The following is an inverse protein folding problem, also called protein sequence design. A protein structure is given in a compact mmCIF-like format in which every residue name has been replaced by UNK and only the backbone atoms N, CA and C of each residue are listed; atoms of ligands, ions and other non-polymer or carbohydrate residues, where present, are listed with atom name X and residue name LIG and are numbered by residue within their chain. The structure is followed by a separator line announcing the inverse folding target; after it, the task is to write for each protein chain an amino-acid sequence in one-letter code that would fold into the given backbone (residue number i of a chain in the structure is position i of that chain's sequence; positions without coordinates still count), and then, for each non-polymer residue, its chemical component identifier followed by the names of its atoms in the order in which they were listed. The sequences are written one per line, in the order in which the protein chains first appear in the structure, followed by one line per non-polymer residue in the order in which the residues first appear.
data_IF_361368990926
#
_entry.id   IF_361368990926
#
_cell.length_a   1.000
_cell.length_b   1.000
_cell.length_c   1.000
_cell.angle_alpha   90.00
_cell.angle_beta   90.00
_cell.angle_gamma   90.00
#
_symmetry.space_group_name_H-M   'P 1'
#
loop_
_entity.id
_entity.type
_entity.pdbx_description
1 polymer ?
#
# COMPACT_ATOMS: atom_id res chain seq x y z
N UNK A 1 -30.43 -2.61 -37.20
CA UNK A 1 -30.42 -3.27 -36.18
C UNK A 1 -29.53 -2.33 -35.05
N UNK A 2 -30.02 -1.84 -33.93
CA UNK A 2 -29.55 -0.80 -32.90
C UNK A 2 -28.08 -1.47 -32.23
N UNK A 3 -27.27 -1.33 -31.62
CA UNK A 3 -26.05 -1.80 -31.18
C UNK A 3 -26.54 -1.27 -29.57
N UNK A 4 -26.48 -1.99 -28.80
CA UNK A 4 -26.22 -2.23 -27.00
C UNK A 4 -25.28 -1.28 -27.06
N UNK A 5 -25.48 -0.16 -26.67
CA UNK A 5 -24.53 0.97 -25.47
C UNK A 5 -24.84 0.17 -24.43
N UNK A 6 -23.30 -0.36 -24.37
CA UNK A 6 -22.78 -0.66 -22.89
C UNK A 6 -22.09 0.01 -22.17
N UNK A 7 -23.15 0.53 -20.96
CA UNK A 7 -22.51 1.85 -20.16
C UNK A 7 -20.98 2.07 -19.69
N UNK A 8 -20.04 2.48 -20.25
CA UNK A 8 -18.76 2.52 -20.07
C UNK A 8 -18.89 3.52 -18.86
N UNK A 9 -19.56 3.42 -17.36
CA UNK A 9 -19.23 4.31 -17.08
C UNK A 9 -17.56 4.13 -16.36
N UNK A 10 -16.83 5.18 -16.75
CA UNK A 10 -15.45 4.98 -16.51
C UNK A 10 -15.23 5.22 -14.55
N UNK A 11 -15.18 3.86 -13.77
CA UNK A 11 -15.17 3.91 -12.77
C UNK A 11 -13.47 4.72 -12.44
N UNK A 12 -13.37 5.54 -11.53
CA UNK A 12 -12.22 5.63 -11.18
C UNK A 12 -11.67 4.51 -10.34
N UNK A 13 -10.97 4.20 -10.62
CA UNK A 13 -10.02 3.12 -10.03
C UNK A 13 -9.78 3.82 -8.79
N UNK A 14 -9.97 3.24 -7.53
CA UNK A 14 -9.79 3.85 -6.15
C UNK A 14 -8.32 2.87 -5.62
N UNK A 15 -7.19 3.29 -5.22
CA UNK A 15 -6.42 2.64 -4.80
C UNK A 15 -5.98 3.57 -3.31
N UNK A 16 -5.39 2.52 -2.41
CA UNK A 16 -4.64 3.67 -0.87
C UNK A 16 -2.99 3.24 -1.18
N UNK A 17 -2.55 4.92 -0.97
CA UNK A 17 -1.25 5.30 -1.14
C UNK A 17 -0.71 5.01 0.19
N UNK A 18 0.24 3.80 0.21
CA UNK A 18 0.43 3.86 1.62
C UNK A 18 1.95 4.31 2.35
N UNK A 19 2.37 5.11 2.78
CA UNK A 19 3.39 5.51 3.81
C UNK A 19 4.21 4.91 4.60
N UNK A 20 5.53 5.15 4.73
CA UNK A 20 5.96 4.05 5.99
C UNK A 20 7.05 5.57 6.76
N UNK A 21 7.00 5.37 8.00
CA UNK A 21 7.71 6.59 8.68
C UNK A 21 8.80 5.52 9.96
N UNK A 22 9.73 5.74 9.84
CA UNK A 22 10.85 5.75 10.44
C UNK A 22 10.76 5.98 12.27
N UNK A 23 10.70 5.31 12.71
CA UNK A 23 11.13 5.50 14.63
C UNK A 23 11.70 6.71 14.58
N UNK A 24 11.51 8.19 14.77
CA UNK A 24 12.40 9.67 15.23
C UNK A 24 12.39 10.17 13.86
N UNK A 25 12.40 9.93 12.61
CA UNK A 25 11.79 10.44 11.20
C UNK A 25 10.76 11.02 11.56
N UNK A 26 10.84 12.63 10.81
CA UNK A 26 9.50 13.09 10.20
C UNK A 26 9.01 12.65 9.02
N UNK A 27 9.66 12.15 8.21
CA UNK A 27 9.48 11.75 6.90
C UNK A 27 8.77 10.68 6.69
N UNK A 28 8.62 10.64 5.69
CA UNK A 28 7.14 9.20 5.37
C UNK A 28 7.62 9.15 3.89
N UNK A 29 7.84 7.69 3.28
CA UNK A 29 8.10 7.15 2.42
C UNK A 29 6.69 6.39 1.75
N UNK A 30 6.22 6.87 0.37
CA UNK A 30 5.88 6.14 -0.34
C UNK A 30 6.18 4.44 -0.28
N UNK A 31 5.67 3.64 0.17
CA UNK A 31 6.06 2.39 0.01
C UNK A 31 5.34 1.18 -0.18
N UNK A 32 3.89 1.25 -0.84
CA UNK A 32 3.19 0.52 -1.26
C UNK A 32 1.87 0.94 -1.34
N UNK A 33 1.15 0.42 -2.48
CA UNK A 33 -0.30 0.69 -2.72
C UNK A 33 -1.40 -0.32 -2.83
N UNK A 34 -2.27 -0.31 -2.47
CA UNK A 34 -3.25 -1.28 -2.16
C UNK A 34 -4.89 -0.98 -2.91
N UNK A 35 -5.11 -1.62 -3.58
CA UNK A 35 -6.30 -1.49 -4.60
C UNK A 35 -7.02 -2.71 -4.61
N UNK A 36 -8.07 -2.34 -4.59
CA UNK A 36 -9.83 -3.69 -4.74
C UNK A 36 -9.35 -4.31 -6.02
N UNK A 37 -9.36 -6.10 -5.77
CA UNK A 37 -9.64 -6.35 -7.05
C UNK A 37 -10.59 -7.66 -6.82
N UNK A 38 -11.31 -7.42 -7.17
CA UNK A 38 -12.68 -8.02 -7.03
C UNK A 38 -13.21 -7.84 -5.91
N UNK A 39 -13.44 -8.95 -5.08
CA UNK A 39 -13.67 -9.27 -3.28
C UNK A 39 -12.66 -9.20 -2.37
N UNK A 40 -11.38 -8.78 -3.13
CA UNK A 40 -9.98 -9.15 -2.09
C UNK A 40 -9.76 -7.54 -2.16
N UNK A 41 -8.89 -7.15 -1.25
CA UNK A 41 -7.93 -6.36 -0.99
C UNK A 41 -6.63 -6.73 -1.49
N UNK A 42 -5.64 -6.14 -2.71
CA UNK A 42 -4.36 -6.68 -3.05
C UNK A 42 -3.88 -5.43 -2.87
N UNK A 43 -2.58 -5.33 -2.44
CA UNK A 43 -1.33 -4.69 -2.34
C UNK A 43 0.15 -4.95 -2.61
N UNK A 44 0.83 -4.38 -3.37
CA UNK A 44 1.98 -4.19 -3.86
C UNK A 44 2.86 -3.19 -3.19
N UNK A 45 4.39 -3.38 -3.18
CA UNK A 45 5.26 -2.52 -2.77
C UNK A 45 6.63 -3.04 -3.80
N UNK A 46 6.96 -1.75 -4.34
CA UNK A 46 8.37 -1.57 -5.25
C UNK A 46 10.17 -1.90 -4.56
N UNK A 47 9.28 -2.38 -3.20
CA UNK A 47 10.77 -2.63 -1.82
C UNK A 47 10.79 -3.94 -1.21
N UNK A 48 9.63 -4.88 -2.08
CA UNK A 48 9.78 -6.25 -1.54
C UNK A 48 10.27 -7.19 -2.72
N UNK A 49 10.48 -7.81 -2.69
CA UNK A 49 10.62 -9.60 -4.15
C UNK A 49 8.81 -9.34 -4.49
N UNK A 50 8.72 -10.51 -4.95
CA UNK A 50 7.39 -11.02 -5.60
C UNK A 50 6.48 -11.75 -4.77
N UNK A 51 7.36 -12.22 -3.76
CA UNK A 51 6.99 -13.21 -2.41
C UNK A 51 6.26 -12.11 -1.30
N UNK A 52 6.96 -11.10 -1.09
CA UNK A 52 6.35 -10.37 0.02
C UNK A 52 7.04 -10.71 0.96
N UNK A 53 7.73 -11.48 1.21
CA UNK A 53 8.59 -12.32 1.88
C UNK A 53 9.90 -10.99 2.37
N UNK A 54 10.83 -11.03 1.92
CA UNK A 54 12.13 -10.72 1.65
C UNK A 54 12.04 -9.36 1.12
N UNK A 55 13.00 -8.11 1.61
CA UNK A 55 12.98 -6.79 0.59
C UNK A 55 13.77 -6.91 -0.62
N UNK A 56 13.07 -6.18 -1.57
CA UNK A 56 14.71 -5.84 -2.29
C UNK A 56 15.61 -4.53 -2.01
N UNK A 57 16.27 -5.36 -1.50
CA UNK A 57 17.51 -4.51 -1.14
C UNK A 57 17.60 -3.20 -1.64
N UNK A 58 17.98 -3.85 -3.32
CA UNK A 58 18.59 -2.47 -3.78
C UNK A 58 17.25 -1.45 -3.97
N UNK A 59 15.98 -1.60 -4.55
CA UNK A 59 14.59 -0.76 -4.62
C UNK A 59 14.51 0.15 -3.18
N UNK A 60 14.57 -0.54 -1.83
CA UNK A 60 15.01 -0.52 -0.48
C UNK A 60 16.12 0.73 -0.18
N UNK A 61 17.36 0.35 -0.66
CA UNK A 61 18.29 1.68 -0.52
C UNK A 61 18.41 2.56 -0.85
N UNK A 62 17.63 2.50 -1.75
CA UNK A 62 17.53 3.83 -3.15
C UNK A 62 16.06 4.51 -2.75
N UNK A 63 15.42 4.02 -1.89
CA UNK A 63 13.89 4.54 -0.96
C UNK A 63 14.42 5.26 0.15
N UNK A 64 15.33 4.80 1.21
CA UNK A 64 15.53 4.86 2.60
C UNK A 64 17.25 5.06 2.60
N UNK A 65 18.25 5.36 1.81
CA UNK A 65 19.30 5.71 1.93
C UNK A 65 20.04 5.77 2.77
N UNK A 66 19.58 6.84 3.82
CA UNK A 66 19.90 7.65 4.94
C UNK A 66 19.57 6.91 6.24
N UNK A 67 18.73 5.71 6.33
CA UNK A 67 17.38 5.12 7.21
C UNK A 67 17.93 3.40 6.49
N UNK A 68 19.05 2.76 6.34
CA UNK A 68 19.17 1.80 6.14
C UNK A 68 19.06 0.56 7.63
N UNK A 69 19.11 1.66 8.44
CA UNK A 69 18.68 0.81 10.51
C UNK A 69 17.21 0.64 9.91
N UNK A 70 16.57 1.32 9.52
CA UNK A 70 15.02 0.80 9.74
C UNK A 70 14.29 -0.28 8.98
N UNK A 71 15.36 -1.06 8.38
CA UNK A 71 14.75 -2.62 7.63
C UNK A 71 14.13 -3.06 8.48
N UNK A 72 14.58 -3.09 9.57
CA UNK A 72 13.64 -4.35 10.34
C UNK A 72 12.82 -4.33 10.56
N UNK A 73 12.08 -2.97 10.99
CA UNK A 73 11.10 -1.73 11.28
C UNK A 73 10.16 -2.16 9.88
N UNK A 74 10.40 -1.77 9.21
CA UNK A 74 9.67 -1.84 7.47
C UNK A 74 9.24 -2.74 7.17
N UNK A 75 10.12 -4.13 7.54
CA UNK A 75 9.97 -5.47 7.16
C UNK A 75 8.41 -6.29 8.12
N UNK A 76 8.71 -5.63 9.21
CA UNK A 76 7.65 -5.93 10.40
C UNK A 76 6.46 -5.04 9.79
N UNK A 77 7.27 -3.68 9.70
CA UNK A 77 5.07 -2.65 9.06
C UNK A 77 4.67 -4.01 8.01
N UNK A 78 5.34 -4.23 6.94
CA UNK A 78 4.74 -4.65 5.58
C UNK A 78 4.13 -6.46 5.97
N UNK A 79 5.16 -6.97 7.17
CA UNK A 79 4.09 -8.16 7.32
C UNK A 79 2.59 -7.95 7.91
N UNK A 80 2.82 -7.06 8.96
CA UNK A 80 1.28 -6.49 9.41
C UNK A 80 0.66 -5.98 8.31
N UNK A 81 0.78 -5.36 7.30
CA UNK A 81 0.39 -4.59 6.62
C UNK A 81 -0.22 -5.99 5.10
N UNK A 82 0.44 -6.87 4.81
CA UNK A 82 -0.10 -8.36 4.44
C UNK A 82 -1.12 -9.16 4.93
N UNK A 83 -1.08 -9.13 6.45
CA UNK A 83 -2.40 -9.54 7.39
C UNK A 83 -3.46 -8.43 7.19
N UNK A 84 -3.51 -7.22 6.92
CA UNK A 84 -4.15 -6.17 7.26
C UNK A 84 -5.07 -6.40 5.70
N UNK A 85 -4.27 -6.46 5.00
CA UNK A 85 -4.90 -6.24 3.60
C UNK A 85 -5.69 -7.57 2.82
N UNK A 86 -5.43 -9.10 3.69
CA UNK A 86 -5.90 -10.23 3.73
C UNK A 86 -6.80 -10.20 4.81
N UNK A 87 -7.34 -9.83 5.73
CA UNK A 87 -8.37 -9.69 6.16
C UNK A 87 -9.06 -8.25 5.90
N UNK A 88 -9.29 -7.47 4.94
CA UNK A 88 -9.50 -6.18 4.46
C UNK A 88 -11.07 -6.51 4.08
N UNK A 89 -12.47 -5.97 4.18
CA UNK A 89 -12.95 -6.10 2.99
C UNK A 89 -13.29 -4.97 1.85
N UNK A 90 -12.70 -4.42 2.24
CA UNK A 90 -12.32 -2.33 1.00
C UNK A 90 -11.16 -1.97 1.48
N UNK A 91 -11.00 -0.98 1.10
CA UNK A 91 -9.44 -0.48 0.98
C UNK A 91 -9.98 1.00 2.81
N UNK A 92 -11.13 1.10 2.80
CA UNK A 92 -11.17 1.87 4.31
C UNK A 92 -11.18 1.02 5.66
N UNK A 93 -11.12 0.00 5.20
CA UNK A 93 -11.34 -1.69 6.80
C UNK A 93 -9.49 -0.84 6.55
N UNK A 94 -8.17 -1.11 5.20
CA UNK A 94 -7.12 -0.93 5.66
C UNK A 94 -7.20 0.33 6.33
N UNK A 95 -7.14 1.44 5.73
CA UNK A 95 -7.54 3.10 6.42
C UNK A 95 -7.67 2.97 7.55
N UNK A 96 -8.76 2.10 8.30
CA UNK A 96 -8.65 2.79 9.71
C UNK A 96 -7.79 1.59 10.46
N UNK A 97 -7.47 0.38 9.81
CA UNK A 97 -6.39 -0.28 10.59
C UNK A 97 -5.22 0.53 10.30
N UNK A 98 -4.49 1.41 9.64
CA UNK A 98 -3.40 1.95 9.58
C UNK A 98 -3.17 3.25 10.80
N UNK A 99 -4.64 3.85 10.88
CA UNK A 99 -4.71 5.04 11.92
C UNK A 99 -5.33 4.74 13.40
N UNK A 100 -5.76 2.60 13.47
CA UNK A 100 -5.63 2.66 14.37
C UNK A 100 -4.46 1.80 15.19
N UNK A 101 -3.37 1.39 14.82
CA UNK A 101 -2.07 0.95 14.79
C UNK A 101 -0.84 1.98 14.71
N UNK A 102 -0.71 2.68 14.91
CA UNK A 102 0.12 3.48 14.56
C UNK A 102 1.74 3.20 15.09
N UNK A 103 2.09 2.64 15.61
CA UNK A 103 3.29 1.60 16.08
C UNK A 103 4.00 0.92 15.16
N UNK A 104 3.45 0.94 13.93
CA UNK A 104 3.90 0.27 12.76
C UNK A 104 4.60 1.05 11.40
N UNK A 105 4.11 2.34 12.22
CA UNK A 105 4.74 3.61 11.25
C UNK A 105 4.17 4.11 9.96
N UNK A 106 2.64 3.13 9.71
CA UNK A 106 2.38 3.68 8.34
C UNK A 106 1.02 4.45 8.49
N UNK A 107 0.89 5.14 6.98
CA UNK A 107 0.05 5.99 7.18
C UNK A 107 -0.65 6.02 5.47
N UNK A 108 -2.61 5.64 5.76
CA UNK A 108 -2.22 5.02 4.60
C UNK A 108 -3.64 6.33 3.35
N UNK A 109 -3.49 6.50 2.76
CA UNK A 109 -4.60 7.78 2.10
C UNK A 109 -5.65 7.36 0.97
N UNK A 110 -6.28 7.41 1.03
CA UNK A 110 -7.33 6.89 -0.16
C UNK A 110 -7.23 7.55 -1.51
N UNK A 111 -7.08 7.78 -2.87
CA UNK A 111 -6.70 8.40 -3.59
C UNK A 111 -7.52 8.18 -5.06
N UNK A 112 -8.50 9.01 -6.07
CA UNK A 112 -8.86 8.25 -7.02
C UNK A 112 -8.00 8.36 -7.76
N UNK A 113 -7.27 7.10 -8.47
CA UNK A 113 -6.62 7.32 -9.47
C UNK A 113 -7.21 7.97 -10.86
N UNK A 114 -6.34 8.80 -11.58
CA UNK A 114 -7.05 9.88 -12.63
C UNK A 114 -6.89 8.32 -13.47
N UNK A 115 -8.08 8.53 -14.40
CA UNK A 115 -7.73 7.62 -15.63
C UNK A 115 -6.91 7.91 -16.63
N UNK A 116 -5.84 7.44 -16.84
CA UNK A 116 -5.41 7.74 -18.24
C UNK A 116 -6.33 8.18 -19.39
#
# INVERSE_FOLDING_TARGET
MKALQRGQRSRTATHAVITFRPMGETRSWPVATAYQDNQLVRWSSPCLDESHEHADMQAFEERFADCAWALPAFMRAMQWLDAVCFGAADLEAVRRACALNPEYGLDCVTEPTAAP
#
